data_IF_983660725045
#
_entry.id   IF_983660725045
#
_cell.length_a   1.000
_cell.length_b   1.000
_cell.length_c   1.000
_cell.angle_alpha   90.00
_cell.angle_beta   90.00
_cell.angle_gamma   90.00
#
_symmetry.space_group_name_H-M   'P 1'
#
loop_
_entity.id
_entity.type
_entity.pdbx_description
1 polymer ?
#
# COMPACT_ATOMS: atom_id res chain seq x y z
N UNK A 1 35.44 -4.54 -9.24
CA UNK A 1 36.02 -5.69 -8.49
C UNK A 1 37.52 -6.29 -9.00
N UNK A 2 37.02 -7.17 -10.42
CA UNK A 2 38.27 -7.76 -10.97
C UNK A 2 38.88 -6.95 -11.82
N UNK A 3 39.00 -5.37 -12.07
CA UNK A 3 39.98 -4.82 -12.64
C UNK A 3 40.38 -3.68 -11.58
N UNK A 4 39.70 -3.27 -10.09
CA UNK A 4 40.04 -2.87 -8.88
C UNK A 4 41.43 -3.88 -8.07
N UNK A 5 41.49 -5.23 -8.91
CA UNK A 5 42.10 -6.24 -8.09
C UNK A 5 43.63 -6.84 -9.13
N UNK A 6 43.08 -6.04 -10.52
CA UNK A 6 44.40 -6.16 -11.62
C UNK A 6 44.29 -7.51 -11.78
N UNK A 7 43.03 -8.18 -12.10
CA UNK A 7 42.82 -9.77 -12.08
C UNK A 7 42.37 -9.37 -14.11
N UNK A 8 42.07 -8.51 -14.59
CA UNK A 8 41.69 -7.97 -15.56
C UNK A 8 41.79 -6.77 -16.26
N UNK A 9 42.57 -6.22 -17.87
CA UNK A 9 42.24 -4.73 -18.09
C UNK A 9 41.18 -4.71 -19.09
N UNK A 10 40.33 -5.93 -18.85
CA UNK A 10 39.47 -5.76 -19.97
C UNK A 10 37.78 -5.13 -19.14
N UNK A 11 37.13 -4.40 -19.65
CA UNK A 11 35.98 -3.65 -19.05
C UNK A 11 34.86 -3.96 -20.56
N UNK A 12 34.21 -4.70 -20.15
CA UNK A 12 33.26 -5.10 -21.10
C UNK A 12 32.29 -4.37 -21.46
N UNK A 13 31.73 -3.71 -20.17
CA UNK A 13 30.57 -2.52 -20.29
C UNK A 13 30.78 -1.08 -20.11
N UNK A 14 32.25 -0.65 -20.79
CA UNK A 14 32.69 0.11 -21.11
C UNK A 14 31.75 1.22 -21.46
N UNK A 15 31.33 0.84 -23.05
CA UNK A 15 30.24 1.08 -23.58
C UNK A 15 29.19 1.12 -23.38
N UNK A 16 28.57 -0.08 -22.83
CA UNK A 16 27.02 -0.61 -22.13
C UNK A 16 26.17 1.20 -21.67
N UNK A 17 25.66 1.44 -22.26
CA UNK A 17 24.67 2.39 -21.33
C UNK A 17 23.73 1.90 -21.38
N UNK A 18 23.09 2.01 -20.15
CA UNK A 18 21.59 1.53 -19.57
C UNK A 18 20.50 2.44 -20.03
N UNK A 19 19.92 2.39 -21.34
CA UNK A 19 18.96 3.25 -21.32
C UNK A 19 17.74 3.25 -20.20
N UNK A 20 17.36 4.33 -19.78
CA UNK A 20 16.76 4.53 -18.75
C UNK A 20 15.14 4.00 -19.39
N UNK A 21 13.87 3.07 -19.37
CA UNK A 21 12.72 3.25 -20.05
C UNK A 21 12.08 3.52 -18.47
N UNK A 22 11.02 4.79 -19.27
CA UNK A 22 10.04 5.24 -18.39
C UNK A 22 9.24 3.86 -17.44
N UNK A 23 9.08 3.91 -16.45
CA UNK A 23 8.56 2.76 -15.72
C UNK A 23 7.40 3.25 -15.71
N UNK A 24 6.06 2.16 -16.29
CA UNK A 24 4.87 2.32 -15.84
C UNK A 24 4.21 2.79 -14.41
N UNK A 25 3.50 4.09 -14.48
CA UNK A 25 2.96 4.50 -13.07
C UNK A 25 2.29 3.06 -12.37
N UNK A 26 2.46 3.37 -11.27
CA UNK A 26 2.18 1.81 -10.55
C UNK A 26 1.76 2.81 -8.86
N UNK A 27 0.69 3.61 -9.17
CA UNK A 27 -0.21 4.45 -8.29
C UNK A 27 -1.42 4.35 -8.51
N UNK A 28 -2.27 4.64 -7.77
CA UNK A 28 -3.65 4.77 -7.51
C UNK A 28 -4.18 6.16 -7.69
N UNK A 29 -5.21 6.53 -8.08
CA UNK A 29 -5.80 7.64 -7.82
C UNK A 29 -6.41 7.50 -6.22
N UNK A 30 -6.71 8.57 -5.87
CA UNK A 30 -8.06 8.72 -4.46
C UNK A 30 -9.01 7.85 -4.64
N UNK A 31 -9.67 8.59 -5.99
CA UNK A 31 -11.19 7.68 -6.70
C UNK A 31 -10.96 6.23 -6.55
N UNK A 32 -9.63 5.72 -7.44
CA UNK A 32 -9.17 4.64 -7.66
C UNK A 32 -9.52 3.42 -6.54
N UNK A 33 -8.71 4.12 -5.02
CA UNK A 33 -8.25 3.48 -3.91
C UNK A 33 -9.47 3.70 -3.20
N UNK A 34 -10.70 4.89 -3.51
CA UNK A 34 -11.50 5.06 -2.80
C UNK A 34 -12.70 3.45 -3.37
N UNK A 35 -12.62 3.47 -4.32
CA UNK A 35 -13.07 2.37 -5.32
C UNK A 35 -13.12 1.42 -4.89
N UNK A 36 -11.79 0.98 -4.76
CA UNK A 36 -11.54 -0.76 -3.84
C UNK A 36 -11.72 -0.86 -2.75
N UNK A 37 -11.56 0.11 -1.52
CA UNK A 37 -11.99 -0.12 -0.39
C UNK A 37 -13.19 -0.22 -0.17
N UNK A 38 -14.14 0.76 -0.67
CA UNK A 38 -15.84 0.08 -1.32
C UNK A 38 -16.39 -0.77 -1.47
N UNK A 39 -15.66 -1.38 -3.00
CA UNK A 39 -15.98 -2.75 -3.34
C UNK A 39 -16.68 -3.84 -2.37
N UNK A 40 -17.62 -4.38 -3.08
CA UNK A 40 -18.67 -5.29 -2.48
C UNK A 40 -17.45 -6.64 -2.99
N UNK A 41 -16.14 -6.76 -2.04
CA UNK A 41 -15.67 -7.81 -2.97
C UNK A 41 -16.37 -9.48 -2.39
N UNK A 42 -15.92 -10.78 -3.11
CA UNK A 42 -16.03 -12.10 -2.27
C UNK A 42 -15.51 -11.91 -0.57
N UNK A 43 -15.75 -12.83 0.09
CA UNK A 43 -15.51 -13.09 1.73
C UNK A 43 -14.18 -13.06 1.96
N UNK A 44 -13.46 -13.85 1.16
CA UNK A 44 -11.97 -14.55 1.35
C UNK A 44 -10.79 -13.12 0.24
N UNK A 45 -11.56 -12.02 -0.07
CA UNK A 45 -10.67 -11.12 -0.88
C UNK A 45 -11.07 -9.86 0.18
N UNK A 46 -11.64 -9.99 0.96
CA UNK A 46 -11.68 -8.59 1.89
C UNK A 46 -10.57 -8.30 3.16
N UNK A 47 -9.84 -10.08 3.31
CA UNK A 47 -8.77 -9.52 4.14
C UNK A 47 -7.59 -9.17 3.46
N UNK A 48 -7.42 -9.70 2.12
CA UNK A 48 -6.23 -9.13 1.04
C UNK A 48 -6.63 -7.45 0.77
N UNK A 49 -7.49 -6.95 0.56
CA UNK A 49 -7.97 -5.60 0.36
C UNK A 49 -7.64 -4.69 1.19
N UNK A 50 -7.67 -5.43 2.68
CA UNK A 50 -8.06 -4.36 4.25
C UNK A 50 -6.64 -4.70 4.07
N UNK A 51 -5.48 -5.44 4.41
CA UNK A 51 -4.22 -5.62 4.11
C UNK A 51 -3.57 -4.59 3.16
N UNK A 52 -4.25 -4.50 1.93
CA UNK A 52 -3.59 -3.51 1.20
C UNK A 52 -4.04 -1.93 1.59
N UNK A 53 -5.22 -1.76 2.32
CA UNK A 53 -5.07 -0.65 2.89
C UNK A 53 -4.55 0.10 3.84
N UNK A 54 -4.52 -1.04 5.12
CA UNK A 54 -3.45 -1.22 5.93
C UNK A 54 -2.31 -0.82 5.26
N UNK A 55 -1.66 -1.34 4.55
CA UNK A 55 -0.39 -0.74 4.32
C UNK A 55 -0.43 0.44 3.95
N UNK A 56 -1.38 0.70 3.38
CA UNK A 56 -1.66 2.74 2.77
C UNK A 56 -1.61 3.63 4.13
N UNK A 57 -2.28 3.14 4.88
CA UNK A 57 -2.77 3.75 6.09
C UNK A 57 -1.51 3.95 6.72
N UNK A 58 -0.24 2.62 6.80
CA UNK A 58 1.01 3.16 7.29
C UNK A 58 2.19 3.28 6.21
N UNK A 59 1.88 4.18 5.30
CA UNK A 59 2.67 5.11 4.52
C UNK A 59 3.24 4.29 3.99
N UNK A 60 3.03 3.25 3.40
CA UNK A 60 2.86 2.58 2.55
C UNK A 60 4.00 0.87 2.87
N UNK A 61 3.91 0.75 4.13
CA UNK A 61 4.99 -0.21 4.97
C UNK A 61 5.18 -1.34 3.65
N UNK A 62 6.51 -2.03 3.77
CA UNK A 62 6.32 -2.80 2.37
C UNK A 62 6.18 -4.24 3.43
N UNK A 63 5.70 -5.39 2.85
CA UNK A 63 4.87 -6.54 3.01
C UNK A 63 6.11 -6.63 4.29
N UNK A 64 6.82 -7.26 3.85
CA UNK A 64 8.24 -8.00 4.64
C UNK A 64 7.98 -6.88 5.99
N UNK A 65 8.11 -6.12 5.98
CA UNK A 65 8.06 -5.07 7.38
C UNK A 65 7.26 -5.42 8.38
N UNK A 66 6.28 -5.18 7.44
CA UNK A 66 4.43 -5.23 8.27
C UNK A 66 4.50 -6.31 8.99
N UNK A 67 4.49 -7.42 8.32
CA UNK A 67 3.97 -9.34 8.15
C UNK A 67 5.48 -9.44 9.70
N UNK A 68 6.46 -8.89 9.72
CA UNK A 68 6.92 -9.48 10.66
C UNK A 68 6.98 -8.50 12.26
N UNK A 69 5.78 -7.65 11.95
CA UNK A 69 5.89 -6.79 12.90
C UNK A 69 5.36 -7.44 14.65
N UNK A 70 5.78 -7.27 15.63
CA UNK A 70 5.10 -8.48 17.02
C UNK A 70 3.98 -7.65 17.45
N UNK A 71 4.51 -6.55 17.82
CA UNK A 71 3.34 -5.68 18.69
C UNK A 71 3.29 -3.83 18.94
N UNK A 72 2.80 -3.67 19.10
CA UNK A 72 2.60 -1.98 19.12
C UNK A 72 3.76 -1.62 20.57
N UNK A 73 4.04 -0.48 20.25
CA UNK A 73 4.87 0.32 20.89
C UNK A 73 4.13 1.63 21.16
N UNK A 74 3.07 1.55 22.12
CA UNK A 74 2.16 2.62 22.22
C UNK A 74 1.43 2.56 21.24
N UNK A 75 0.63 3.63 20.43
CA UNK A 75 0.64 4.18 19.38
C UNK A 75 1.25 3.87 18.61
N UNK A 76 2.00 3.07 18.26
CA UNK A 76 3.19 3.25 16.98
C UNK A 76 3.46 1.88 16.50
N UNK A 77 3.67 1.46 15.32
CA UNK A 77 4.53 0.21 14.66
C UNK A 77 5.73 0.46 14.71
N UNK A 78 6.76 0.39 15.11
CA UNK A 78 8.04 0.06 15.69
C UNK A 78 8.55 -1.06 15.02
N UNK A 79 10.22 -0.83 13.67
CA UNK A 79 10.42 -1.72 13.30
C UNK A 79 11.97 -1.38 12.10
N UNK A 80 12.89 -2.23 12.09
CA UNK A 80 14.00 -2.03 11.64
C UNK A 80 13.59 -2.75 10.18
N UNK A 81 13.77 -1.26 9.18
CA UNK A 81 13.44 -1.58 7.64
C UNK A 81 14.42 -2.68 7.33
N UNK A 82 13.73 -3.78 6.91
CA UNK A 82 15.08 -4.97 6.31
C UNK A 82 16.23 -4.84 4.98
N UNK A 83 15.05 -4.06 4.37
CA UNK A 83 16.30 -3.59 3.18
C UNK A 83 17.73 -2.65 3.33
N UNK A 84 17.22 -1.76 4.49
CA UNK A 84 18.22 -1.11 4.70
C UNK A 84 18.95 -0.14 5.82
N UNK A 85 18.16 -1.35 7.23
CA UNK A 85 18.79 -1.37 8.22
C UNK A 85 18.39 -0.03 9.72
N UNK A 86 17.47 0.49 8.61
CA UNK A 86 17.11 2.34 9.38
C UNK A 86 15.85 1.83 10.35
N UNK A 87 15.78 2.81 11.33
CA UNK A 87 14.61 2.61 12.54
C UNK A 87 12.92 3.25 11.65
N UNK A 88 12.44 2.70 11.84
CA UNK A 88 10.99 3.31 11.44
C UNK A 88 10.33 3.08 12.65
N UNK A 89 9.23 4.60 12.84
CA UNK A 89 8.24 4.63 14.01
C UNK A 89 7.41 5.47 13.44
N UNK A 90 6.46 4.58 13.39
CA UNK A 90 4.90 4.81 12.21
C UNK A 90 4.00 4.74 13.55
N UNK A 91 3.11 6.03 13.70
CA UNK A 91 1.83 6.68 14.24
C UNK A 91 0.26 5.60 13.79
N UNK A 92 0.23 4.29 14.23
CA UNK A 92 -1.08 3.93 13.67
C UNK A 92 -2.33 4.60 14.15
N UNK A 93 -2.82 5.03 13.26
CA UNK A 93 -4.26 5.60 13.25
C UNK A 93 -5.07 5.00 13.16
N UNK A 94 -6.73 5.86 13.80
CA UNK A 94 -7.82 5.12 14.08
C UNK A 94 -7.96 3.73 12.70
N UNK A 95 -7.84 4.27 11.61
CA UNK A 95 -8.03 3.41 10.52
C UNK A 95 -7.43 2.38 10.32
N UNK A 96 -6.23 3.02 10.74
CA UNK A 96 -5.15 1.48 10.81
C UNK A 96 -5.47 0.70 12.03
N UNK A 97 -6.23 0.96 13.01
CA UNK A 97 -5.89 -0.19 13.88
C UNK A 97 -7.26 -0.43 13.60
N UNK A 98 -8.48 0.14 13.17
CA UNK A 98 -9.87 -0.94 12.74
C UNK A 98 -9.34 -2.06 12.00
N UNK A 99 -8.10 -2.18 11.12
CA UNK A 99 -8.03 -3.43 10.51
C UNK A 99 -6.93 -4.11 11.54
N UNK A 100 -6.05 -3.51 11.98
CA UNK A 100 -5.39 -4.40 13.26
C UNK A 100 -6.28 -5.00 13.89
N UNK A 101 -7.12 -4.64 14.60
CA UNK A 101 -7.92 -5.42 15.69
C UNK A 101 -8.51 -6.79 15.14
N UNK A 102 -9.20 -5.81 13.33
CA UNK A 102 -10.24 -7.42 12.96
C UNK A 102 -9.21 -8.58 12.47
N UNK A 103 -8.22 -8.04 12.21
CA UNK A 103 -7.19 -9.40 11.46
C UNK A 103 -6.27 -9.45 13.02
N UNK A 104 -6.11 -9.26 14.20
CA UNK A 104 -5.40 -9.48 15.49
C UNK A 104 -4.49 -10.67 15.29
N UNK A 105 -3.22 -10.89 15.46
CA UNK A 105 -2.66 -12.42 15.41
C UNK A 105 -2.36 -12.42 17.28
N UNK A 106 -1.53 -14.08 17.23
CA UNK A 106 -1.20 -14.25 18.57
C UNK A 106 0.24 -14.26 18.76
N UNK A 107 1.30 -14.61 18.05
CA UNK A 107 2.26 -14.18 18.28
C UNK A 107 3.07 -12.71 17.05
N UNK A 108 1.90 -12.48 16.09
CA UNK A 108 2.63 -11.45 15.35
C UNK A 108 1.51 -10.16 15.32
N UNK A 109 1.71 -9.15 15.01
CA UNK A 109 0.54 -7.99 15.42
C UNK A 109 -0.51 -8.37 14.32
N UNK A 110 -0.30 -9.54 13.25
CA UNK A 110 -1.58 -9.94 12.11
C UNK A 110 -1.30 -11.09 11.99
N UNK A 111 -2.49 -11.93 12.22
CA UNK A 111 -2.59 -13.42 12.11
C UNK A 111 -2.59 -13.69 10.56
N UNK A 112 -2.19 -12.81 9.80
CA UNK A 112 -1.86 -13.17 8.40
C UNK A 112 -0.17 -14.35 8.19
N UNK A 113 0.63 -14.02 9.17
CA UNK A 113 1.67 -14.63 9.23
C UNK A 113 1.80 -16.40 10.04
N UNK A 114 0.64 -16.25 11.10
CA UNK A 114 0.09 -17.82 11.50
C UNK A 114 -0.47 -18.39 10.62
N UNK A 115 -1.35 -17.80 9.63
CA UNK A 115 -2.23 -18.61 8.86
C UNK A 115 -1.78 -19.06 7.04
N UNK A 116 -0.08 -18.00 7.29
CA UNK A 116 0.86 -18.61 6.20
C UNK A 116 1.92 -19.76 6.86
N UNK A 117 1.52 -20.04 8.00
CA UNK A 117 2.62 -20.85 8.74
C UNK A 117 3.99 -20.31 8.55
N UNK A 118 4.10 -19.04 8.77
CA UNK A 118 5.36 -17.80 8.98
C UNK A 118 6.13 -17.91 8.08
N UNK A 119 5.43 -18.08 6.92
CA UNK A 119 5.81 -17.50 5.41
C UNK A 119 5.37 -16.20 4.74
N UNK A 120 6.09 -15.08 4.67
CA UNK A 120 5.60 -14.23 4.49
C UNK A 120 5.61 -14.07 2.99
N UNK A 121 6.32 -14.61 2.29
CA UNK A 121 6.02 -14.51 0.86
C UNK A 121 4.92 -15.53 -0.05
N UNK A 122 4.87 -16.22 0.92
CA UNK A 122 3.39 -17.13 0.20
C UNK A 122 2.26 -16.45 0.63
N UNK A 123 2.22 -15.47 1.85
CA UNK A 123 0.76 -14.94 1.92
C UNK A 123 1.56 -13.66 1.07
N UNK A 124 2.08 -12.89 0.80
CA UNK A 124 2.35 -11.85 -0.48
C UNK A 124 1.81 -12.54 -1.92
N UNK A 125 2.29 -13.35 -1.93
CA UNK A 125 1.92 -13.89 -3.81
C UNK A 125 0.54 -14.38 -3.71
N UNK A 126 0.43 -14.71 -2.58
CA UNK A 126 -1.45 -14.77 -2.10
C UNK A 126 -2.43 -13.48 -2.04
N UNK A 127 -1.66 -12.07 -1.54
CA UNK A 127 -3.01 -11.09 -1.09
C UNK A 127 -2.66 -11.00 -2.89
N UNK A 128 -1.61 -10.87 -3.70
CA UNK A 128 -0.94 -10.38 -4.84
C UNK A 128 -2.01 -10.78 -5.80
N UNK A 129 -2.41 -12.27 -5.63
CA UNK A 129 -2.92 -12.67 -6.85
C UNK A 129 -4.51 -12.88 -6.37
N UNK A 130 -5.03 -12.52 -5.33
CA UNK A 130 -6.18 -11.77 -4.56
C UNK A 130 -6.51 -10.57 -5.08
N UNK A 131 -5.59 -9.43 -4.85
CA UNK A 131 -5.97 -8.25 -5.20
C UNK A 131 -6.26 -8.28 -6.42
N UNK A 132 -5.64 -8.99 -7.45
CA UNK A 132 -5.84 -9.02 -8.97
C UNK A 132 -7.11 -9.21 -9.59
N UNK A 133 -7.86 -9.49 -8.85
CA UNK A 133 -9.31 -10.50 -8.36
C UNK A 133 -10.27 -10.00 -8.32
N UNK A 134 -9.74 -8.98 -7.62
CA UNK A 134 -11.22 -7.88 -6.69
C UNK A 134 -12.11 -7.28 -8.06
N UNK A 135 -13.06 -7.34 -8.30
CA UNK A 135 -14.13 -6.99 -9.43
C UNK A 135 -15.36 -7.87 -9.83
N UNK A 136 -16.03 -7.30 -10.66
CA UNK A 136 -17.75 -8.05 -10.59
C UNK A 136 -16.85 -9.58 -11.35
N UNK A 137 -17.71 -10.63 -11.03
CA UNK A 137 -18.11 -11.49 -12.13
C UNK A 137 -19.05 -12.26 -11.92
N UNK A 138 -19.49 -12.92 -13.32
CA UNK A 138 -20.58 -14.10 -13.76
C UNK A 138 -19.83 -15.11 -13.56
N UNK A 139 -21.08 -16.42 -13.24
CA UNK A 139 -20.73 -17.51 -13.04
C UNK A 139 -21.28 -18.05 -14.69
N UNK A 140 -20.28 -18.96 -15.81
CA UNK A 140 -20.91 -19.69 -16.36
C UNK A 140 -21.03 -20.96 -16.76
N UNK A 141 -21.50 -21.36 -17.46
CA UNK A 141 -21.92 -22.79 -17.63
C UNK A 141 -22.37 -24.01 -16.73
N UNK A 142 -22.86 -24.93 -16.84
CA UNK A 142 -23.44 -26.19 -15.98
C UNK A 142 -22.48 -26.07 -14.36
N UNK A 143 -21.05 -25.98 -14.94
CA UNK A 143 -19.80 -25.87 -14.04
C UNK A 143 -19.70 -24.41 -13.31
N UNK A 144 -20.56 -23.74 -13.29
CA UNK A 144 -20.46 -22.58 -12.83
C UNK A 144 -18.90 -21.88 -12.64
N UNK A 145 -17.96 -21.85 -13.70
CA UNK A 145 -16.54 -21.41 -13.64
C UNK A 145 -17.06 -19.66 -13.46
N UNK A 146 -16.68 -18.92 -12.96
CA UNK A 146 -16.31 -18.06 -12.76
C UNK A 146 -16.07 -17.13 -14.02
N UNK A 147 -16.13 -16.28 -14.34
CA UNK A 147 -15.69 -15.39 -15.27
C UNK A 147 -15.07 -14.15 -14.60
N UNK A 148 -14.18 -13.53 -14.88
CA UNK A 148 -13.79 -12.25 -13.87
C UNK A 148 -13.57 -10.89 -14.52
N UNK A 149 -14.00 -9.75 -13.99
CA UNK A 149 -14.04 -8.03 -14.60
C UNK A 149 -13.39 -8.11 -13.73
N UNK A 150 -11.94 -7.87 -13.70
CA UNK A 150 -11.23 -7.32 -12.35
C UNK A 150 -10.82 -5.59 -12.60
N UNK A 151 -11.34 -4.52 -11.66
CA UNK A 151 -11.06 -3.63 -10.90
C UNK A 151 -9.61 -3.48 -11.53
N UNK A 152 -8.32 -3.92 -11.06
CA UNK A 152 -7.37 -3.57 -11.01
C UNK A 152 -6.47 -4.82 -11.40
N UNK A 153 -6.23 -5.48 -12.52
CA UNK A 153 -5.30 -6.34 -12.67
C UNK A 153 -4.00 -6.13 -12.71
N UNK A 154 -3.32 -5.30 -12.94
CA UNK A 154 -2.38 -5.09 -12.65
C UNK A 154 -1.83 -4.32 -11.01
N UNK A 155 -2.65 -4.80 -10.52
CA UNK A 155 -2.25 -4.14 -9.20
C UNK A 155 -1.45 -5.36 -8.50
N UNK A 156 -0.64 -4.60 -7.54
CA UNK A 156 0.30 -5.57 -6.51
C UNK A 156 0.37 -4.62 -5.64
N UNK A 157 1.04 -5.38 -4.28
CA UNK A 157 1.43 -4.65 -2.74
C UNK A 157 2.31 -3.31 -2.98
N UNK A 158 3.03 -3.91 -3.78
CA UNK A 158 4.05 -2.06 -3.84
C UNK A 158 3.49 -0.89 -4.36
N UNK A 159 2.12 -1.02 -5.19
CA UNK A 159 1.54 0.19 -5.47
C UNK A 159 0.74 0.94 -4.09
N UNK A 160 0.67 0.73 -2.82
CA UNK A 160 0.74 1.05 -1.77
C UNK A 160 1.28 1.67 -1.29
N UNK A 161 2.91 2.09 -1.58
CA UNK A 161 3.73 3.11 -1.39
C UNK A 161 3.86 4.05 -2.25
N UNK A 162 3.73 3.64 -3.27
CA UNK A 162 3.42 4.95 -4.77
C UNK A 162 2.26 5.49 -4.70
N UNK A 163 1.50 4.61 -4.74
CA UNK A 163 -0.26 5.41 -4.27
C UNK A 163 0.12 6.81 -2.97
N UNK A 164 0.35 6.17 -1.68
CA UNK A 164 0.24 7.30 -0.88
C UNK A 164 1.33 8.29 -1.15
N UNK A 165 2.71 7.84 -2.06
CA UNK A 165 3.40 9.07 -1.83
C UNK A 165 2.88 10.42 -2.96
N UNK A 166 2.14 9.42 -4.15
CA UNK A 166 1.58 10.17 -5.21
C UNK A 166 0.41 11.23 -4.09
N UNK A 167 -0.70 10.58 -3.79
CA UNK A 167 -1.51 11.31 -2.93
C UNK A 167 -0.87 12.30 -1.97
N UNK A 168 0.25 12.29 -1.14
CA UNK A 168 1.15 13.19 -0.22
C UNK A 168 1.98 14.11 -1.09
N UNK A 169 2.23 13.89 -2.49
CA UNK A 169 2.67 14.93 -3.56
C UNK A 169 1.57 15.97 -4.35
N UNK A 170 0.72 15.34 -4.52
CA UNK A 170 -0.60 16.15 -5.03
C UNK A 170 -1.27 17.12 -3.66
N UNK A 171 -1.26 16.42 -1.93
CA UNK A 171 -1.32 17.66 -1.49
C UNK A 171 -0.45 18.56 -0.93
N UNK A 172 0.20 18.76 -1.84
CA UNK A 172 1.60 20.01 -1.40
C UNK A 172 2.39 19.26 0.06
N UNK A 173 2.32 18.18 0.19
CA UNK A 173 3.28 17.59 0.96
C UNK A 173 5.05 18.18 0.92
N UNK A 174 5.60 18.75 1.27
CA UNK A 174 6.99 19.35 1.07
C UNK A 174 7.73 17.76 0.58
N UNK A 175 9.07 17.70 -0.39
CA UNK A 175 9.48 16.48 -1.02
C UNK A 175 10.11 16.16 0.04
N UNK A 176 10.86 16.63 0.90
CA UNK A 176 11.52 16.36 1.97
C UNK A 176 10.57 15.46 2.99
N UNK A 177 9.58 15.91 3.61
CA UNK A 177 8.64 15.32 4.21
C UNK A 177 8.29 13.95 3.76
N UNK A 178 7.67 13.67 2.18
CA UNK A 178 7.47 12.41 2.10
C UNK A 178 8.66 11.62 2.35
N UNK A 179 10.16 11.89 1.25
CA UNK A 179 11.40 11.46 1.49
C UNK A 179 11.60 10.72 2.33
N UNK A 180 11.39 11.33 3.79
CA UNK A 180 12.02 11.26 5.11
C UNK A 180 10.56 10.24 5.16
N UNK A 181 9.19 10.33 5.22
CA UNK A 181 8.50 9.06 5.45
C UNK A 181 8.40 8.09 4.67
N UNK A 182 9.21 7.91 3.38
CA UNK A 182 9.27 6.87 2.82
C UNK A 182 10.82 6.10 3.01
N UNK A 183 11.22 7.00 4.26
CA UNK A 183 13.01 6.61 4.49
C UNK A 183 14.17 6.69 3.15
N UNK A 184 13.80 7.36 2.38
CA UNK A 184 14.86 7.46 1.44
C UNK A 184 16.14 8.60 2.10
N UNK A 185 17.59 8.51 1.24
CA UNK A 185 18.42 9.23 1.83
C UNK A 185 18.18 10.64 1.61
N UNK A 186 18.17 12.02 1.87
CA UNK A 186 18.14 13.46 1.75
C UNK A 186 19.52 13.71 2.25
N UNK A 187 20.06 13.89 1.02
CA UNK A 187 21.63 14.39 0.81
C UNK A 187 22.43 13.76 1.16
N UNK A 188 23.75 14.26 1.72
CA UNK A 188 24.92 13.63 1.70
C UNK A 188 24.84 12.74 3.54
N UNK A 189 25.21 12.01 3.79
CA UNK A 189 25.80 11.54 5.11
C UNK A 189 25.73 12.37 6.26
N UNK A 190 26.32 13.83 5.64
CA UNK A 190 26.47 14.43 6.52
C UNK A 190 25.19 16.18 7.04
N UNK A 191 24.44 15.61 6.05
CA UNK A 191 23.08 16.48 6.05
C UNK A 191 22.06 16.28 6.59
N UNK A 192 21.91 14.38 7.11
CA UNK A 192 22.00 13.43 7.72
C UNK A 192 21.55 13.83 9.32
N UNK A 193 22.81 13.93 9.62
CA UNK A 193 22.74 14.23 11.29
C UNK A 193 22.14 15.49 11.59
N UNK A 194 22.32 16.69 10.73
CA UNK A 194 21.60 17.95 10.92
C UNK A 194 20.11 18.12 11.05
N UNK A 195 19.30 17.14 10.14
CA UNK A 195 17.84 17.11 10.49
C UNK A 195 17.16 16.32 11.12
N UNK A 196 17.30 16.96 12.36
CA UNK A 196 16.08 16.49 13.14
C UNK A 196 14.74 15.91 12.74
N UNK A 197 15.16 14.90 12.85
CA UNK A 197 14.10 13.59 12.22
C UNK A 197 12.38 14.19 12.99
N UNK A 198 11.62 14.83 12.32
CA UNK A 198 10.25 15.45 12.97
C UNK A 198 9.03 14.11 13.11
N UNK A 199 9.43 13.13 13.44
CA UNK A 199 8.18 12.77 13.89
C UNK A 199 6.40 13.14 13.42
N UNK A 200 6.43 14.39 14.14
CA UNK A 200 5.24 14.99 14.03
C UNK A 200 4.99 15.53 12.67
N UNK A 201 6.00 15.78 11.83
CA UNK A 201 5.46 16.42 10.63
C UNK A 201 5.12 15.19 9.36
N UNK A 202 5.89 13.99 9.82
CA UNK A 202 5.35 12.52 9.19
C UNK A 202 4.32 11.98 9.47
N UNK A 203 4.09 12.65 10.78
CA UNK A 203 2.34 11.95 11.07
C UNK A 203 1.40 12.65 11.21
N UNK A 204 1.69 13.76 10.87
CA UNK A 204 0.34 15.22 10.02
C UNK A 204 0.30 14.67 9.08
N UNK A 205 1.70 14.49 7.90
CA UNK A 205 1.21 14.36 6.57
C UNK A 205 0.56 12.75 6.00
N UNK A 206 0.98 11.90 7.52
CA UNK A 206 -0.18 10.84 7.01
C UNK A 206 -1.40 10.86 7.47
N UNK A 207 -1.73 11.66 8.68
CA UNK A 207 -3.00 12.00 8.87
C UNK A 207 -3.57 12.76 7.61
N UNK A 208 -3.15 14.10 7.00
CA UNK A 208 -3.25 14.95 5.99
C UNK A 208 -4.21 13.76 4.34
N UNK A 209 -3.14 12.41 4.54
CA UNK A 209 -3.57 11.99 3.40
C UNK A 209 -4.61 10.82 3.55
N UNK A 210 -4.52 10.24 4.57
CA UNK A 210 -5.91 9.55 4.85
C UNK A 210 -6.60 10.16 5.01
N UNK A 211 -6.97 11.47 5.73
CA UNK A 211 -8.34 11.79 5.65
C UNK A 211 -8.51 12.89 4.27
N UNK A 212 -7.86 12.94 3.11
CA UNK A 212 -7.94 13.10 1.75
C UNK A 212 -8.37 11.68 1.37
N UNK A 213 -8.39 10.60 1.37
CA UNK A 213 -8.68 8.82 1.47
C UNK A 213 -10.34 9.02 2.21
N UNK A 214 -10.59 9.58 2.93
CA UNK A 214 -12.01 9.39 4.02
C UNK A 214 -12.53 10.33 3.33
N UNK A 215 -12.52 11.67 2.43
CA UNK A 215 -13.39 12.44 2.19
C UNK A 215 -14.02 12.18 0.73
N UNK A 216 -12.91 11.76 0.07
CA UNK A 216 -13.45 11.09 -1.33
C UNK A 216 -14.09 10.00 -1.49
N UNK A 217 -14.01 9.18 -0.15
CA UNK A 217 -14.84 7.72 -0.19
C UNK A 217 -16.17 8.03 0.31
N UNK A 218 -16.31 9.03 0.80
CA UNK A 218 -17.52 9.20 1.55
C UNK A 218 -18.65 10.24 0.68
N UNK A 219 -17.64 11.02 -0.17
CA UNK A 219 -18.53 11.02 -1.52
C UNK A 219 -19.07 10.36 -2.27
N UNK A 220 -18.21 9.01 -2.50
CA UNK A 220 -18.91 8.13 -3.37
C UNK A 220 -20.00 7.34 -3.06
N UNK A 221 -19.85 6.97 -1.92
CA UNK A 221 -21.16 6.58 -1.02
C UNK A 221 -22.50 7.07 -0.79
N UNK A 222 -22.05 8.72 -0.86
CA UNK A 222 -23.16 9.62 -1.02
C UNK A 222 -23.81 9.75 -2.67
N UNK A 223 -23.09 9.78 -2.95
CA UNK A 223 -23.16 9.91 -4.46
C UNK A 223 -24.27 8.35 -5.31
N UNK A 224 -23.57 7.09 -4.63
CA UNK A 224 -24.24 5.87 -4.97
C UNK A 224 -25.48 6.15 -4.21
N UNK A 225 -25.77 6.17 -2.91
CA UNK A 225 -27.45 6.41 -2.12
C UNK A 225 -28.58 7.54 -3.20
N UNK A 226 -27.68 8.91 -3.78
CA UNK A 226 -28.27 9.31 -4.21
C UNK A 226 -29.04 8.55 -5.62
N UNK A 227 -27.98 7.86 -6.04
CA UNK A 227 -28.68 7.44 -7.72
C UNK A 227 -29.43 6.32 -7.26
N UNK A 228 -29.37 5.46 -6.59
CA UNK A 228 -30.24 4.73 -5.70
C UNK A 228 -31.63 4.93 -5.55
N UNK A 229 -31.60 5.91 -4.89
CA UNK A 229 -32.85 6.89 -4.66
C UNK A 229 -33.31 6.91 -5.41
N UNK A 230 -32.80 8.06 -6.82
CA UNK A 230 -33.29 8.46 -7.79
C UNK A 230 -33.86 7.77 -9.11
N UNK A 231 -33.31 6.01 -9.01
CA UNK A 231 -33.26 5.37 -9.93
C UNK A 231 -35.07 4.91 -8.95
N UNK A 232 -34.89 4.58 -7.57
CA UNK A 232 -36.61 4.03 -7.21
C UNK A 232 -37.63 5.31 -7.76
N UNK A 233 -37.26 6.31 -8.27
CA UNK A 233 -38.45 7.49 -8.20
C UNK A 233 -38.86 7.21 -9.67
N UNK A 234 -37.79 6.87 -10.52
CA UNK A 234 -37.89 6.60 -12.26
C UNK A 234 -38.56 5.36 -12.37
N UNK A 235 -38.89 4.55 -11.65
CA UNK A 235 -39.20 3.02 -11.81
C UNK A 235 -40.67 3.45 -11.81
N UNK A 236 -41.38 4.04 -10.87
CA UNK A 236 -42.48 4.42 -9.93
C UNK A 236 -43.14 5.39 -11.33
N UNK A 237 -43.14 5.48 -12.14
CA UNK A 237 -43.46 6.30 -13.12
C UNK A 237 -43.83 5.64 -14.38
N UNK A 238 -43.61 4.35 -14.69
CA UNK A 238 -44.22 3.38 -15.35
C UNK A 238 -45.54 2.11 -15.14
#
# INVERSE_FOLDING_TARGET
>A
YAIDNEETELYPFRKFTIEKEETRKRSMSVEQLALLREFECEEYQKEYRDMFMLMIYLIGINGIDLFNVKALVGDRIEYKREKTGKLYSVKVEPEAMEVISRYRGKEYLLSAMETSGGNYRSYMMAMNRNLRKIGNFERKGRGGKKEREPLFPEITTYWARHTWATIAAGLDIPKETISEALGHEIGSSVTSIYINFNRQKVDDANRKVIDYINSVGGWMRLNQIMNSITGLFNDSSR
#
